data_IF_688853024095
#
_entry.id   IF_688853024095
#
_cell.length_a   1.000
_cell.length_b   1.000
_cell.length_c   1.000
_cell.angle_alpha   90.00
_cell.angle_beta   90.00
_cell.angle_gamma   90.00
#
_symmetry.space_group_name_H-M   'P 1'
#
loop_
_entity.id
_entity.type
_entity.pdbx_description
1 polymer ?
#
# COMPACT_ATOMS: atom_id res chain seq x y z
N UNK A 1 25.13 -20.88 -4.75
CA UNK A 1 24.06 -19.58 -5.22
C UNK A 1 24.31 -18.54 -5.90
N UNK A 2 23.60 -18.16 -7.21
CA UNK A 2 24.11 -17.02 -7.91
C UNK A 2 23.96 -15.77 -7.07
N UNK A 3 24.78 -14.92 -6.80
CA UNK A 3 24.15 -13.60 -6.58
C UNK A 3 22.92 -13.32 -7.24
N UNK A 4 22.93 -12.85 -8.65
CA UNK A 4 22.20 -12.76 -9.01
C UNK A 4 20.53 -13.42 -9.29
N UNK A 5 20.62 -14.89 -9.06
CA UNK A 5 19.43 -16.21 -9.09
C UNK A 5 18.99 -15.55 -7.54
N UNK A 6 19.70 -15.08 -6.38
CA UNK A 6 19.17 -15.07 -4.95
C UNK A 6 18.82 -13.42 -4.98
N UNK A 7 19.13 -12.52 -6.17
CA UNK A 7 18.51 -10.93 -6.17
C UNK A 7 17.06 -11.52 -7.11
N UNK A 8 16.72 -12.69 -7.91
CA UNK A 8 15.94 -12.97 -8.44
C UNK A 8 14.36 -13.74 -7.49
N UNK A 9 15.32 -14.30 -6.79
CA UNK A 9 14.34 -15.08 -5.75
C UNK A 9 13.61 -13.96 -4.66
N UNK A 10 14.81 -13.19 -4.11
CA UNK A 10 13.95 -11.58 -3.37
C UNK A 10 13.75 -11.10 -3.80
N UNK A 11 13.28 -10.65 -5.29
CA UNK A 11 12.26 -10.05 -5.89
C UNK A 11 11.16 -10.37 -5.79
N UNK A 12 11.24 -11.68 -6.38
CA UNK A 12 10.04 -12.42 -6.47
C UNK A 12 9.18 -12.54 -5.20
N UNK A 13 9.90 -12.70 -4.40
CA UNK A 13 9.41 -13.02 -2.73
C UNK A 13 8.71 -11.43 -2.66
N UNK A 14 9.40 -10.16 -2.90
CA UNK A 14 9.16 -9.38 -2.30
C UNK A 14 7.88 -8.44 -2.81
N UNK A 15 7.73 -8.97 -4.48
CA UNK A 15 6.64 -8.96 -5.15
C UNK A 15 5.53 -9.33 -4.60
N UNK A 16 5.79 -10.67 -4.55
CA UNK A 16 4.73 -11.46 -4.06
C UNK A 16 4.28 -10.91 -2.73
N UNK A 17 4.89 -10.45 -2.10
CA UNK A 17 4.18 -9.87 -0.23
C UNK A 17 3.19 -8.65 -0.63
N UNK A 18 3.97 -7.98 -0.99
CA UNK A 18 3.38 -6.52 -1.53
C UNK A 18 2.21 -6.99 -2.27
N UNK A 19 2.53 -7.77 -3.48
CA UNK A 19 0.75 -8.53 -4.15
C UNK A 19 -0.29 -8.62 -2.88
N UNK A 20 0.11 -9.71 -2.29
CA UNK A 20 -0.94 -9.96 -0.99
C UNK A 20 -1.59 -8.85 -0.11
N UNK A 21 -0.51 -7.90 0.06
CA UNK A 21 -0.42 -6.99 1.04
C UNK A 21 -1.78 -6.37 0.53
N UNK A 22 -1.25 -5.35 -1.03
CA UNK A 22 -2.27 -4.79 -1.68
C UNK A 22 -4.15 -5.41 -1.76
N UNK A 23 -3.50 -6.77 -1.94
CA UNK A 23 -5.12 -7.63 -1.75
C UNK A 23 -6.05 -7.24 -0.60
N UNK A 24 -5.57 -7.93 0.31
CA UNK A 24 -5.54 -7.93 1.71
C UNK A 24 -6.31 -6.50 2.57
N UNK A 25 -5.44 -5.21 2.16
CA UNK A 25 -5.55 -4.04 2.24
C UNK A 25 -6.66 -3.62 1.57
N UNK A 26 -7.13 -3.68 0.11
CA UNK A 26 -8.49 -3.45 -0.11
C UNK A 26 -9.58 -4.57 -0.21
N UNK A 27 -9.38 -5.70 0.69
CA UNK A 27 -10.52 -6.34 0.69
C UNK A 27 -10.95 -5.89 2.75
N UNK A 28 -10.02 -5.94 2.84
CA UNK A 28 -10.49 -5.16 4.05
C UNK A 28 -10.91 -3.80 4.20
N UNK A 29 -10.64 -2.42 3.28
CA UNK A 29 -11.52 -1.44 3.63
C UNK A 29 -12.76 -1.39 2.85
N UNK A 30 -12.56 -2.09 1.57
CA UNK A 30 -14.17 -3.30 1.15
C UNK A 30 -15.46 -3.35 2.13
N UNK A 31 -14.63 -4.06 3.21
CA UNK A 31 -15.29 -4.71 3.89
C UNK A 31 -15.97 -3.51 5.00
N UNK A 32 -14.73 -2.59 5.18
CA UNK A 32 -15.52 -1.42 6.11
C UNK A 32 -16.65 -0.78 5.01
N UNK A 33 -16.56 -0.32 4.43
CA UNK A 33 -17.51 0.60 3.19
C UNK A 33 -18.67 -0.31 2.82
N UNK A 34 -18.81 -1.48 2.57
CA UNK A 34 -19.15 -2.12 1.83
C UNK A 34 -19.67 -3.50 2.11
N UNK A 35 -19.84 -4.31 3.54
CA UNK A 35 -19.70 -5.70 4.58
C UNK A 35 -19.79 -6.80 3.16
N UNK A 36 -21.23 -6.47 2.48
CA UNK A 36 -22.30 -7.56 1.65
C UNK A 36 -21.49 -7.51 0.24
N UNK A 37 -20.31 -6.91 -0.07
CA UNK A 37 -19.98 -7.16 -1.49
C UNK A 37 -18.79 -7.12 -2.01
N UNK A 38 -17.51 -7.69 -0.67
CA UNK A 38 -16.43 -8.28 -0.92
C UNK A 38 -15.91 -9.37 -1.87
N UNK A 39 -15.02 -9.15 -2.84
CA UNK A 39 -14.58 -10.39 -3.36
C UNK A 39 -13.77 -11.11 -2.55
N UNK A 40 -13.97 -12.21 -3.52
CA UNK A 40 -12.44 -13.29 -3.54
C UNK A 40 -11.10 -12.60 -3.35
N UNK A 41 -10.04 -12.98 -2.55
CA UNK A 41 -8.62 -12.95 -2.98
C UNK A 41 -8.74 -13.19 -4.65
N UNK A 42 -8.43 -14.05 -4.87
CA UNK A 42 -8.62 -15.02 -6.58
C UNK A 42 -9.42 -14.12 -7.35
N UNK A 43 -10.35 -13.42 -7.06
CA UNK A 43 -11.13 -12.53 -7.58
C UNK A 43 -10.34 -11.59 -8.13
N UNK A 44 -9.95 -10.72 -6.66
CA UNK A 44 -9.24 -9.41 -7.34
C UNK A 44 -7.80 -9.93 -7.92
N UNK A 45 -6.96 -10.61 -7.19
CA UNK A 45 -5.97 -10.99 -8.26
C UNK A 45 -6.47 -11.09 -9.42
N UNK A 46 -6.96 -11.78 -10.44
CA UNK A 46 -7.41 -11.90 -11.44
C UNK A 46 -8.22 -10.33 -12.24
N UNK A 47 -8.89 -10.32 -11.73
CA UNK A 47 -9.34 -8.52 -11.99
C UNK A 47 -7.93 -7.68 -12.05
N UNK A 48 -6.92 -7.66 -11.20
CA UNK A 48 -5.86 -6.58 -11.49
C UNK A 48 -4.27 -6.96 -12.25
N UNK A 49 -4.61 -8.36 -12.33
CA UNK A 49 -3.58 -8.79 -13.57
C UNK A 49 -3.61 -8.83 -14.86
N UNK A 50 -5.45 -9.20 -15.42
CA UNK A 50 -5.74 -9.27 -16.83
C UNK A 50 -7.03 -8.33 -16.73
N UNK A 51 -6.69 -6.81 -16.14
CA UNK A 51 -7.95 -6.48 -16.54
C UNK A 51 -8.87 -5.81 -17.74
N UNK A 52 -8.26 -6.33 -18.44
CA UNK A 52 -8.74 -6.33 -20.05
C UNK A 52 -9.67 -7.72 -20.06
N UNK A 53 -9.68 -8.60 -19.29
CA UNK A 53 -10.42 -9.89 -19.56
C UNK A 53 -11.96 -9.95 -18.68
N UNK A 54 -12.76 -10.52 -19.17
CA UNK A 54 -13.96 -11.02 -18.62
C UNK A 54 -13.68 -11.12 -16.72
N UNK A 55 -14.36 -10.16 -16.18
CA UNK A 55 -14.06 -10.74 -14.57
C UNK A 55 -15.70 -10.81 -13.98
N UNK A 56 -15.40 -11.23 -12.94
CA UNK A 56 -16.46 -11.88 -11.89
C UNK A 56 -17.50 -10.71 -11.08
N UNK A 57 -16.44 -9.50 -10.85
CA UNK A 57 -16.56 -8.44 -10.35
C UNK A 57 -17.79 -7.72 -11.02
N UNK A 58 -18.69 -7.09 -10.29
CA UNK A 58 -19.60 -6.11 -10.58
C UNK A 58 -19.00 -5.34 -10.98
N UNK A 59 -20.14 -3.78 -11.61
CA UNK A 59 -19.12 -2.68 -11.96
C UNK A 59 -19.15 -1.95 -11.10
N UNK A 60 -19.31 -2.26 -9.64
CA UNK A 60 -19.25 -1.11 -8.42
C UNK A 60 -18.21 -1.80 -7.23
N UNK A 61 -17.94 -3.43 -7.75
CA UNK A 61 -16.70 -3.87 -6.81
C UNK A 61 -15.07 -3.41 -7.90
N UNK A 62 -15.21 -3.52 -9.21
CA UNK A 62 -15.02 -2.70 -9.64
C UNK A 62 -13.72 -1.60 -9.57
N UNK A 63 -15.33 -0.94 -9.82
CA UNK A 63 -14.80 0.63 -9.45
C UNK A 63 -14.08 1.21 -7.72
N UNK A 64 -14.76 0.12 -6.95
CA UNK A 64 -14.58 0.45 -5.84
C UNK A 64 -12.70 -0.58 -5.53
N UNK A 65 -12.49 -1.48 -5.94
CA UNK A 65 -11.57 -2.26 -5.72
C UNK A 65 -10.23 -1.01 -6.41
N UNK A 66 -10.39 -0.54 -7.67
CA UNK A 66 -9.77 0.30 -8.36
C UNK A 66 -9.46 1.44 -7.63
N UNK A 67 -10.37 1.96 -6.85
CA UNK A 67 -10.13 2.88 -6.00
C UNK A 67 -9.26 2.58 -4.82
N UNK A 68 -9.41 1.57 -4.55
CA UNK A 68 -8.78 1.36 -2.86
C UNK A 68 -7.42 0.56 -3.17
N UNK A 69 -7.10 0.40 -4.88
CA UNK A 69 -5.63 0.30 -5.06
C UNK A 69 -5.14 1.98 -5.63
N UNK A 70 -5.46 2.70 -5.68
CA UNK A 70 -5.19 4.23 -6.12
C UNK A 70 -4.66 4.73 -5.06
N UNK A 71 -5.57 4.37 -3.79
CA UNK A 71 -5.69 5.05 -2.40
C UNK A 71 -4.38 4.18 -1.68
N UNK A 72 -4.38 3.42 -1.56
CA UNK A 72 -3.03 2.22 -1.30
C UNK A 72 -1.56 3.06 -1.87
N UNK A 73 -1.54 2.67 -2.79
CA UNK A 73 -0.64 3.70 -3.88
C UNK A 73 -0.26 4.97 -3.58
N UNK A 74 -1.13 6.12 -3.26
CA UNK A 74 -1.05 6.51 -2.52
C UNK A 74 -0.05 7.21 -1.53
N UNK A 75 -0.68 6.12 -0.67
CA UNK A 75 -0.51 6.48 0.89
C UNK A 75 1.08 5.71 1.12
N UNK A 76 1.13 4.55 0.29
CA UNK A 76 2.33 3.89 0.25
C UNK A 76 3.71 4.74 -0.15
N UNK A 77 3.04 5.61 -1.60
CA UNK A 77 4.54 6.44 -1.60
C UNK A 77 4.65 7.46 -1.06
N UNK A 78 3.68 8.11 -0.58
CA UNK A 78 3.50 8.98 0.42
C UNK A 78 4.49 8.63 1.74
N UNK A 79 4.21 7.37 1.97
CA UNK A 79 5.02 7.29 3.36
C UNK A 79 6.44 6.50 3.03
N UNK A 80 6.82 6.14 1.75
CA UNK A 80 8.14 6.00 1.27
C UNK A 80 8.77 7.41 1.13
N UNK A 81 8.23 8.31 0.73
CA UNK A 81 8.90 9.72 0.37
C UNK A 81 8.97 10.36 1.51
N UNK A 82 8.08 10.11 2.54
CA UNK A 82 8.46 10.29 4.04
C UNK A 82 9.85 9.69 4.88
N UNK A 83 9.73 8.43 5.01
CA UNK A 83 10.82 7.62 5.04
C UNK A 83 11.80 8.07 4.89
N UNK A 84 12.35 8.67 3.84
CA UNK A 84 13.42 8.70 2.86
C UNK A 84 13.82 10.60 3.44
N UNK A 85 12.89 11.19 3.27
CA UNK A 85 12.93 12.52 4.02
C UNK A 85 13.19 12.53 4.99
N UNK A 86 12.51 11.63 6.28
CA UNK A 86 13.28 11.43 7.84
C UNK A 86 14.53 11.07 8.07
N UNK A 87 14.63 10.31 7.05
CA UNK A 87 16.41 9.36 6.82
C UNK A 87 17.22 10.46 6.49
N UNK A 88 17.69 11.28 5.34
CA UNK A 88 18.36 12.32 5.24
C UNK A 88 18.07 13.16 6.01
N UNK A 89 17.09 13.73 6.79
CA UNK A 89 16.93 15.03 7.96
C UNK A 89 17.90 14.49 9.02
N UNK A 90 17.50 13.30 9.47
CA UNK A 90 18.57 12.79 10.81
C UNK A 90 19.67 13.08 10.58
N UNK A 91 20.58 11.93 9.15
CA UNK A 91 21.59 12.22 9.07
C UNK A 91 22.54 13.33 8.85
N UNK A 92 21.65 14.73 8.65
CA UNK A 92 21.73 15.75 8.57
C UNK A 92 21.68 17.02 10.13
N UNK A 93 21.20 15.92 11.24
CA UNK A 93 20.86 16.46 12.42
C UNK A 93 20.33 17.77 12.16
N UNK A 94 19.00 17.35 11.56
CA UNK A 94 17.66 18.63 11.47
C UNK A 94 16.73 17.70 12.38
N UNK A 95 16.50 16.69 12.35
CA UNK A 95 15.29 15.90 13.40
C UNK A 95 16.26 14.89 14.05
N UNK A 96 15.63 14.38 15.33
CA UNK A 96 16.56 13.70 16.00
C UNK A 96 15.26 12.34 16.29
N UNK A 97 13.84 12.69 15.81
CA UNK A 97 12.79 11.48 16.29
C UNK A 97 11.97 12.22 15.37
N UNK A 98 10.94 10.86 15.03
CA UNK A 98 9.80 10.80 14.31
C UNK A 98 8.95 11.74 14.64
N UNK A 99 8.86 11.90 15.88
CA UNK A 99 7.81 12.89 16.27
C UNK A 99 7.89 14.29 16.14
N UNK A 100 9.14 15.02 15.57
CA UNK A 100 9.99 16.28 15.30
C UNK A 100 9.95 16.46 13.49
N UNK A 101 9.94 15.19 13.13
CA UNK A 101 9.23 15.16 11.86
C UNK A 101 8.32 14.92 11.42
N UNK A 102 7.59 15.02 12.02
CA UNK A 102 5.80 15.06 12.16
C UNK A 102 5.37 16.01 12.23
N UNK A 103 6.12 16.51 13.83
CA UNK A 103 5.36 18.05 13.83
C UNK A 103 6.21 18.87 12.59
N UNK A 104 6.92 18.75 11.98
CA UNK A 104 7.70 19.70 11.12
C UNK A 104 7.09 19.56 9.46
N UNK A 105 6.56 18.24 9.28
CA UNK A 105 5.57 18.49 7.84
C UNK A 105 4.62 17.60 8.06
N UNK A 106 3.77 17.28 9.02
CA UNK A 106 2.55 16.60 8.98
C UNK A 106 1.79 17.11 10.48
N UNK A 107 1.82 18.96 10.38
CA UNK A 107 1.41 19.03 12.20
C UNK A 107 0.07 18.84 12.32
N UNK A 108 -0.84 18.24 11.60
CA UNK A 108 -1.76 18.48 11.61
C UNK A 108 -2.55 16.61 12.04
N UNK A 109 -1.30 15.48 11.99
CA UNK A 109 -1.50 14.15 11.69
C UNK A 109 -0.80 14.06 13.11
N UNK A 110 -0.60 15.14 13.91
CA UNK A 110 -0.24 14.80 15.80
C UNK A 110 -1.62 14.26 16.31
N UNK A 111 -1.18 12.96 16.93
CA UNK A 111 -2.11 12.65 17.90
C UNK A 111 -2.44 13.34 18.70
N UNK A 112 -3.49 13.62 18.58
CA UNK A 112 -4.35 14.14 19.64
C UNK A 112 -4.50 13.28 20.80
N UNK A 113 -4.17 13.05 21.87
CA UNK A 113 -4.07 12.13 22.65
C UNK A 113 -4.22 13.04 24.39
N UNK A 114 -5.42 13.21 24.64
CA UNK A 114 -5.55 13.37 26.14
C UNK A 114 -4.92 11.94 27.38
#
# INVERSE_FOLDING_TARGET
MNPFEQNEHLLHFLTSQVEREVIDYIRQEMQHGAPGSVPTEEELFAFFQSPDEPTKLDAYQQMLATDKLLEYAEISLRTLCDLIRYQQLKELGVVHSAKEFIQLFHPDEQEYTP
#
